data_IF_011811487292
#
_entry.id   IF_011811487292
#
_cell.length_a   1.000
_cell.length_b   1.000
_cell.length_c   1.000
_cell.angle_alpha   90.00
_cell.angle_beta   90.00
_cell.angle_gamma   90.00
#
_symmetry.space_group_name_H-M   'P 1'
#
loop_
_entity.id
_entity.type
_entity.pdbx_description
1 polymer ?
#
# COMPACT_ATOMS: atom_id res chain seq x y z
N UNK A 1 -1.16 21.19 -19.75
CA UNK A 1 0.47 20.73 -19.77
C UNK A 1 0.55 20.15 -21.39
N UNK A 2 2.13 21.26 -21.69
CA UNK A 2 2.54 20.21 -23.12
C UNK A 2 2.58 19.00 -23.18
N UNK A 3 1.93 18.17 -23.91
CA UNK A 3 1.98 16.44 -23.80
C UNK A 3 3.27 16.39 -24.48
N UNK A 4 3.34 16.55 -25.59
CA UNK A 4 4.75 16.88 -26.37
C UNK A 4 6.30 17.32 -25.93
N UNK A 5 6.08 17.58 -24.82
CA UNK A 5 7.28 17.87 -24.22
C UNK A 5 8.00 16.50 -23.17
N UNK A 6 6.78 15.90 -22.74
CA UNK A 6 6.79 14.46 -22.23
C UNK A 6 8.37 13.81 -22.53
N UNK A 7 8.85 13.27 -21.77
CA UNK A 7 9.97 12.06 -22.04
C UNK A 7 8.78 10.96 -22.20
N UNK A 8 10.14 9.96 -23.10
CA UNK A 8 9.12 8.58 -23.18
C UNK A 8 8.78 8.22 -21.88
N UNK A 9 9.75 7.85 -20.45
CA UNK A 9 9.61 7.27 -19.25
C UNK A 9 8.37 7.81 -18.67
N UNK A 10 8.29 9.60 -18.93
CA UNK A 10 7.04 10.32 -18.06
C UNK A 10 5.51 9.59 -19.07
N UNK A 11 5.40 9.56 -20.25
CA UNK A 11 4.66 9.31 -20.84
C UNK A 11 4.24 7.63 -20.68
N UNK A 12 4.96 6.74 -20.37
CA UNK A 12 5.16 5.84 -20.70
C UNK A 12 4.77 4.96 -18.45
N UNK A 13 5.33 5.85 -17.74
CA UNK A 13 4.80 6.05 -16.45
C UNK A 13 3.10 6.36 -16.30
N UNK A 14 2.67 7.39 -17.18
CA UNK A 14 1.33 8.12 -17.12
C UNK A 14 0.53 6.71 -17.57
N UNK A 15 0.69 6.37 -19.09
CA UNK A 15 -0.08 5.25 -19.27
C UNK A 15 -0.06 4.30 -18.20
N UNK A 16 0.43 3.33 -17.77
CA UNK A 16 0.76 2.52 -16.67
C UNK A 16 -0.06 2.96 -15.38
N UNK A 17 -0.56 3.61 -14.94
CA UNK A 17 -1.02 4.03 -14.40
C UNK A 17 -0.62 5.30 -12.80
N UNK A 18 0.50 5.84 -13.15
CA UNK A 18 1.08 6.35 -11.85
C UNK A 18 0.49 7.73 -11.57
N UNK A 19 -0.77 8.54 -12.74
CA UNK A 19 -1.13 9.41 -12.86
C UNK A 19 -2.57 9.14 -12.81
N UNK A 20 -3.37 9.39 -12.17
CA UNK A 20 -4.48 9.68 -12.54
C UNK A 20 -5.37 10.57 -13.68
N UNK A 21 -5.51 10.53 -14.54
CA UNK A 21 -6.05 11.01 -15.56
C UNK A 21 -6.92 11.39 -15.99
N UNK A 22 -8.15 12.14 -15.95
CA UNK A 22 -9.19 12.13 -16.68
C UNK A 22 -9.60 11.41 -18.63
N UNK A 23 -10.52 10.50 -18.79
CA UNK A 23 -10.26 10.15 -19.73
C UNK A 23 -10.37 10.91 -20.93
N UNK A 24 -10.70 11.72 -21.20
CA UNK A 24 -10.32 12.93 -22.22
C UNK A 24 -8.43 13.04 -22.48
N UNK A 25 -8.22 13.11 -21.07
CA UNK A 25 -6.33 13.22 -21.21
C UNK A 25 -6.20 12.34 -21.22
N UNK A 26 -5.96 11.18 -20.89
CA UNK A 26 -5.64 10.06 -21.29
C UNK A 26 -5.51 9.12 -22.42
N UNK A 27 -7.17 9.51 -23.67
CA UNK A 27 -7.11 9.18 -24.87
C UNK A 27 -5.88 10.50 -25.94
N UNK A 28 -5.28 11.26 -25.11
CA UNK A 28 -4.37 12.17 -25.74
C UNK A 28 -3.58 11.89 -25.50
N UNK A 29 -2.82 11.12 -24.08
CA UNK A 29 -1.49 10.98 -24.01
C UNK A 29 -1.21 9.31 -25.01
N UNK A 30 -2.41 8.39 -24.60
CA UNK A 30 -1.91 7.79 -26.03
C UNK A 30 -2.51 7.52 -27.23
N UNK A 31 -2.43 8.14 -27.96
CA UNK A 31 -2.13 8.60 -28.75
C UNK A 31 -1.21 9.41 -29.42
N UNK A 32 -0.15 10.08 -28.18
CA UNK A 32 0.99 10.75 -28.48
C UNK A 32 1.95 9.44 -28.20
N UNK A 33 1.68 8.59 -27.23
CA UNK A 33 2.87 7.37 -27.12
C UNK A 33 2.75 6.66 -28.16
N UNK A 34 1.80 6.31 -29.26
CA UNK A 34 1.52 5.67 -30.13
C UNK A 34 2.43 5.89 -31.33
N UNK A 35 2.10 7.64 -31.65
CA UNK A 35 2.98 8.03 -32.26
C UNK A 35 4.38 8.19 -32.43
N UNK A 36 5.08 7.67 -31.31
CA UNK A 36 6.60 7.62 -31.31
C UNK A 36 7.14 6.49 -31.83
N UNK A 37 6.43 5.35 -32.32
CA UNK A 37 6.59 3.86 -33.00
C UNK A 37 7.89 3.58 -32.01
N UNK A 38 7.53 3.13 -30.84
CA UNK A 38 8.66 2.85 -30.05
C UNK A 38 9.22 1.24 -30.61
N UNK A 39 10.25 0.98 -30.71
CA UNK A 39 11.25 -0.70 -30.95
C UNK A 39 10.94 -1.19 -29.85
N UNK A 40 10.71 -2.52 -30.04
CA UNK A 40 10.11 -3.54 -28.92
C UNK A 40 11.60 -3.47 -27.66
N UNK A 41 12.91 -3.29 -28.27
CA UNK A 41 13.89 -2.97 -26.85
C UNK A 41 13.60 -1.81 -26.29
N UNK A 42 13.27 -0.67 -26.82
CA UNK A 42 13.05 0.35 -26.26
C UNK A 42 11.92 0.31 -25.07
N UNK A 43 10.58 -0.27 -25.85
CA UNK A 43 9.65 -0.65 -24.29
C UNK A 43 9.94 -1.77 -23.38
N UNK A 44 10.75 -2.79 -23.43
CA UNK A 44 11.55 -3.66 -22.47
C UNK A 44 12.30 -2.50 -21.46
N UNK A 45 13.05 -1.86 -22.10
CA UNK A 45 14.13 -0.57 -21.56
C UNK A 45 12.75 0.17 -20.59
N UNK A 46 12.03 0.35 -21.13
CA UNK A 46 10.89 1.41 -20.29
C UNK A 46 10.45 0.72 -19.22
N UNK A 47 9.91 -0.42 -19.28
CA UNK A 47 9.29 -1.71 -18.73
C UNK A 47 10.09 -1.69 -17.53
N UNK A 48 11.42 -1.86 -17.79
CA UNK A 48 12.51 -2.76 -16.46
C UNK A 48 12.45 -1.11 -15.64
N UNK A 49 12.65 0.36 -16.52
CA UNK A 49 12.75 1.35 -15.62
C UNK A 49 11.61 1.80 -14.82
N UNK A 50 10.38 1.40 -15.18
CA UNK A 50 8.98 1.16 -14.72
C UNK A 50 8.69 0.62 -13.22
N UNK A 51 9.65 -1.01 -13.83
CA UNK A 51 9.51 -1.76 -12.21
C UNK A 51 10.92 -0.73 -11.63
N UNK A 52 11.91 -0.90 -11.84
CA UNK A 52 12.34 -0.40 -10.50
C UNK A 52 12.18 0.93 -9.91
N UNK A 53 11.96 1.80 -10.58
CA UNK A 53 11.14 2.97 -10.21
C UNK A 53 9.90 2.90 -8.94
N UNK A 54 8.84 1.86 -9.81
CA UNK A 54 7.65 1.40 -8.78
C UNK A 54 8.48 0.44 -7.63
N UNK A 55 9.42 -0.43 -7.60
CA UNK A 55 9.88 -1.22 -6.40
C UNK A 55 10.76 -0.24 -5.61
N UNK A 56 10.94 0.92 -6.26
CA UNK A 56 11.41 2.22 -4.91
C UNK A 56 10.41 3.02 -4.35
N UNK A 57 9.80 3.00 -5.17
CA UNK A 57 8.73 3.83 -4.69
C UNK A 57 7.63 2.71 -3.57
N UNK A 58 7.53 1.11 -3.62
CA UNK A 58 6.81 0.85 -2.66
C UNK A 58 8.01 -0.02 -1.86
N UNK A 59 9.34 0.57 -1.83
CA UNK A 59 9.95 0.34 -0.94
C UNK A 59 10.52 1.65 0.10
N UNK A 60 9.40 3.17 0.34
CA UNK A 60 8.87 3.37 1.10
C UNK A 60 8.32 2.72 2.28
N UNK A 61 9.31 2.54 3.58
CA UNK A 61 9.39 2.34 4.56
C UNK A 61 8.09 3.13 5.45
N UNK A 62 7.19 2.04 6.28
CA UNK A 62 6.27 2.54 6.88
C UNK A 62 6.43 3.46 7.03
N UNK A 63 5.17 4.59 6.98
CA UNK A 63 5.54 6.09 7.48
C UNK A 63 5.55 6.27 9.24
N UNK A 64 5.82 6.94 9.54
CA UNK A 64 5.62 6.75 11.30
C UNK A 64 4.29 6.72 11.57
N UNK A 65 3.28 7.42 11.22
CA UNK A 65 2.01 6.93 11.36
C UNK A 65 1.25 5.66 11.06
N UNK A 66 1.76 4.74 10.38
CA UNK A 66 1.81 3.42 10.32
C UNK A 66 2.52 2.65 11.38
N UNK A 67 3.86 3.08 11.33
CA UNK A 67 4.79 2.18 12.59
C UNK A 67 3.65 2.82 13.93
N UNK A 68 3.42 3.64 14.57
CA UNK A 68 2.79 4.14 15.79
C UNK A 68 1.54 3.09 15.76
N UNK A 69 0.53 3.02 14.58
CA UNK A 69 -0.42 1.89 14.14
C UNK A 69 -0.72 0.67 14.48
N UNK A 70 0.72 0.67 13.96
CA UNK A 70 1.03 -0.71 14.11
C UNK A 70 1.54 -1.24 15.95
N UNK A 71 2.40 -0.55 15.89
CA UNK A 71 2.52 -0.27 17.79
C UNK A 71 1.44 -0.33 18.63
N UNK A 72 0.34 0.14 18.59
CA UNK A 72 -0.97 1.30 19.78
C UNK A 72 -1.62 -0.82 18.94
N UNK A 73 -1.29 -0.45 17.61
CA UNK A 73 -2.52 -1.40 17.55
C UNK A 73 -3.11 -3.01 18.14
N UNK A 74 -1.84 -3.83 18.93
CA UNK A 74 -2.09 -4.93 19.34
C UNK A 74 -3.21 -4.29 20.78
N UNK A 75 -3.24 -3.35 21.42
CA UNK A 75 -3.78 -2.74 22.76
C UNK A 75 -4.96 -2.28 22.00
N UNK A 76 -5.90 -2.09 20.88
CA UNK A 76 -7.28 -1.78 20.96
C UNK A 76 -7.64 -2.55 19.86
N UNK A 77 -8.76 -4.09 20.08
CA UNK A 77 -9.23 -5.08 19.65
C UNK A 77 -9.87 -4.24 18.59
N UNK A 78 -10.89 -3.17 18.88
CA UNK A 78 -12.29 -3.05 18.23
C UNK A 78 -11.75 -1.91 17.31
N UNK A 79 -10.93 -1.69 17.16
CA UNK A 79 -10.36 -0.60 16.54
C UNK A 79 -9.50 -1.08 15.45
N UNK A 80 -9.02 -2.25 15.78
CA UNK A 80 -7.98 -3.39 14.37
C UNK A 80 -9.33 -4.36 13.69
N UNK A 81 -10.66 -4.42 14.26
CA UNK A 81 -11.62 -5.04 13.56
C UNK A 81 -12.67 -4.23 12.69
N UNK A 82 -12.29 -2.84 12.98
CA UNK A 82 -12.90 -1.63 12.44
C UNK A 82 -11.94 -1.69 10.75
N UNK A 83 -10.49 -1.47 11.23
CA UNK A 83 -9.72 -0.80 10.20
C UNK A 83 -9.54 -1.92 9.44
N UNK A 84 -9.68 -3.38 9.76
CA UNK A 84 -9.83 -4.78 8.89
C UNK A 84 -10.82 -4.87 7.51
N UNK A 85 -11.47 -4.33 8.73
CA UNK A 85 -12.58 -4.30 7.27
C UNK A 85 -13.03 -3.01 6.51
N UNK A 86 -12.29 -2.16 6.51
CA UNK A 86 -12.14 -0.81 5.96
C UNK A 86 -11.20 -1.41 4.96
N UNK A 87 -10.27 -1.79 5.20
CA UNK A 87 -9.16 -2.17 4.08
C UNK A 87 -9.15 -3.10 3.52
N UNK A 88 -10.03 -4.30 4.27
CA UNK A 88 -10.64 -5.43 3.09
C UNK A 88 -11.84 -5.51 2.36
N UNK A 89 -12.38 -4.27 2.36
CA UNK A 89 -13.61 -3.21 1.34
C UNK A 89 -12.65 -2.69 -0.10
N UNK A 90 -11.31 -2.21 0.24
CA UNK A 90 -10.70 -1.61 -0.70
C UNK A 90 -9.35 -2.72 -1.42
N UNK A 91 -10.09 -4.25 -1.13
CA UNK A 91 -9.03 -4.99 -2.33
C UNK A 91 -7.91 -4.72 -2.15
N UNK A 92 -7.17 -4.27 -1.26
CA UNK A 92 -5.64 -4.13 -0.86
C UNK A 92 -5.13 -5.28 0.12
N UNK A 93 -5.25 -6.54 -0.89
CA UNK A 93 -5.24 -7.60 0.26
C UNK A 93 -3.50 -7.93 0.31
N UNK A 94 -2.60 -7.18 -0.58
CA UNK A 94 -1.15 -7.96 -0.55
C UNK A 94 0.12 -6.99 0.76
N UNK A 95 -0.73 -5.56 0.87
CA UNK A 95 -0.31 -5.03 2.21
C UNK A 95 -0.50 -5.30 3.34
N UNK A 96 -1.81 -5.88 3.62
CA UNK A 96 -2.31 -6.77 4.58
C UNK A 96 -2.02 -8.22 5.19
N UNK A 97 -1.73 -8.54 3.92
CA UNK A 97 -1.43 -9.95 4.49
C UNK A 97 -0.18 -9.81 5.12
N UNK A 98 0.75 -9.18 4.93
CA UNK A 98 2.17 -8.87 5.53
C UNK A 98 1.97 -8.67 7.03
N UNK A 99 0.96 -7.89 7.35
CA UNK A 99 0.65 -7.66 8.98
C UNK A 99 0.01 -8.72 9.95
N UNK A 100 -0.65 -9.64 9.15
CA UNK A 100 -1.48 -10.46 10.19
C UNK A 100 -0.87 -11.42 11.39
N UNK A 101 0.51 -11.26 11.27
CA UNK A 101 1.48 -12.03 12.09
C UNK A 101 1.44 -10.48 13.35
N UNK A 102 1.75 -9.69 12.95
CA UNK A 102 1.62 -8.50 13.72
C UNK A 102 0.12 -8.48 14.75
N UNK A 103 -1.09 -8.65 13.81
CA UNK A 103 -2.16 -8.25 14.58
C UNK A 103 -2.59 -9.42 15.31
N UNK A 104 -1.73 -11.07 14.80
CA UNK A 104 -2.12 -12.42 15.66
C UNK A 104 -1.20 -11.78 17.46
N UNK A 105 -0.10 -11.46 16.90
CA UNK A 105 0.68 -11.49 18.22
C UNK A 105 0.66 -10.70 18.92
N UNK A 106 0.12 -9.33 18.54
CA UNK A 106 -0.72 -8.43 19.61
C UNK A 106 -2.19 -8.53 20.25
N UNK A 107 -3.22 -9.72 19.86
CA UNK A 107 -4.18 -10.25 20.10
C UNK A 107 -3.94 -11.07 21.20
N UNK A 108 -2.65 -12.01 21.17
CA UNK A 108 -2.12 -13.07 22.12
C UNK A 108 -1.87 -11.96 23.18
N UNK A 109 -1.21 -10.99 22.84
CA UNK A 109 -0.25 -10.41 23.93
C UNK A 109 -1.39 -9.70 24.93
N UNK A 110 -2.76 -9.06 24.08
CA UNK A 110 -3.42 -8.44 25.21
C UNK A 110 -4.09 -9.20 25.78
N UNK A 111 -4.99 -10.50 25.18
CA UNK A 111 -5.64 -11.58 26.03
C UNK A 111 -4.91 -11.84 27.20
N UNK A 112 -3.26 -12.56 26.94
CA UNK A 112 -2.59 -12.71 28.03
C UNK A 112 -2.71 -11.94 29.00
N UNK A 113 -2.46 -10.41 29.00
CA UNK A 113 -2.32 -9.55 30.00
C UNK A 113 -3.71 -9.34 30.47
N UNK A 114 -4.83 -9.45 29.76
CA UNK A 114 -6.15 -8.84 30.42
C UNK A 114 -6.34 -10.64 31.41
N UNK A 115 -6.01 -11.74 31.03
CA UNK A 115 -6.01 -13.03 32.19
C UNK A 115 -5.33 -12.70 33.16
N UNK A 116 -4.23 -12.02 33.07
CA UNK A 116 -3.02 -11.53 34.17
C UNK A 116 -3.73 -10.74 35.01
N UNK A 117 -4.03 -9.64 34.53
CA UNK A 117 -4.93 -8.62 35.61
C UNK A 117 -6.06 -9.08 35.81
N UNK A 118 -7.05 -10.00 35.37
CA UNK A 118 -8.15 -10.21 35.87
C UNK A 118 -7.99 -11.25 37.21
N UNK A 119 -7.02 -12.25 36.71
CA UNK A 119 -6.60 -12.94 37.67
C UNK A 119 -6.01 -12.58 38.99
N UNK A 120 -5.16 -11.32 38.92
CA UNK A 120 -4.49 -10.57 40.28
C UNK A 120 -5.25 -9.46 41.13
N UNK A 121 -6.55 -9.34 40.11
CA UNK A 121 -7.41 -7.77 40.83
C UNK A 121 -8.98 -8.36 40.90
N UNK A 122 -9.52 -9.56 40.23
CA UNK A 122 -10.58 -10.44 40.22
C UNK A 122 -10.70 -11.41 41.23
N UNK A 123 -10.04 -12.72 40.54
CA UNK A 123 -9.70 -13.83 41.50
C UNK A 123 -8.52 -13.87 43.11
N UNK A 124 -8.38 -12.97 42.73
CA UNK A 124 -6.95 -13.03 44.11
C UNK A 124 -7.23 -12.35 45.33
N UNK A 125 -8.57 -12.14 45.18
CA UNK A 125 -9.43 -11.65 46.56
C UNK A 125 -10.18 -12.98 46.51
N UNK A 126 -10.05 -14.43 47.53
CA UNK A 126 -10.69 -15.70 47.88
C UNK A 126 -9.68 -15.55 48.95
#
# INVERSE_FOLDING_TARGET
>A
MEIEKLTDQELFNIINGDISLDGSTSNVIKKEFMKRDFSIEKLDELGINYEVLKRARNNIGLTVKEKIVIILFPFMPPIQAILANKQLLKNNKSGWAQHWDYVLVGFSFWTITVILIARFFLFNKS
#
